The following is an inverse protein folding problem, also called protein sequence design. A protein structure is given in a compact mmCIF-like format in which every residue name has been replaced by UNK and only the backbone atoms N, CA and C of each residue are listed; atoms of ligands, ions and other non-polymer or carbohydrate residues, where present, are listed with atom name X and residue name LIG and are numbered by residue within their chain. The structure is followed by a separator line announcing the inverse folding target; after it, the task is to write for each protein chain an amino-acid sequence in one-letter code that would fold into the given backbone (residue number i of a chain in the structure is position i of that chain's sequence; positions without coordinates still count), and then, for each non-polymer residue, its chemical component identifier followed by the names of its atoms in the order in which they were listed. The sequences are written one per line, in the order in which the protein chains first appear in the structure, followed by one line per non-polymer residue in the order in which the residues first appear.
data_IF_155933177514
#
_entry.id   IF_155933177514
#
_cell.length_a   1.000
_cell.length_b   1.000
_cell.length_c   1.000
_cell.angle_alpha   90.00
_cell.angle_beta   90.00
_cell.angle_gamma   90.00
#
_symmetry.space_group_name_H-M   'P 1'
#
loop_
_entity.id
_entity.type
_entity.pdbx_description
1 polymer ?
#
# COMPACT_ATOMS: atom_id res chain seq x y z
N UNK A 1 -43.70 -24.24 40.16
CA UNK A 1 -41.82 -24.36 39.76
C UNK A 1 -42.30 -23.91 38.55
N UNK A 2 -42.02 -22.48 38.51
CA UNK A 2 -40.59 -21.71 38.05
C UNK A 2 -40.33 -22.10 36.64
N UNK A 3 -39.85 -21.35 35.33
CA UNK A 3 -39.69 -19.99 35.65
C UNK A 3 -39.24 -19.49 33.84
N UNK A 4 -39.50 -18.19 33.83
CA UNK A 4 -38.28 -17.40 32.95
C UNK A 4 -37.75 -17.95 31.74
N UNK A 5 -37.56 -17.66 30.23
CA UNK A 5 -37.73 -16.12 29.81
C UNK A 5 -37.59 -15.68 28.35
N UNK A 6 -37.93 -14.69 28.30
CA UNK A 6 -37.64 -13.43 27.18
C UNK A 6 -36.72 -13.88 25.78
N UNK A 7 -37.59 -13.70 24.48
CA UNK A 7 -37.61 -11.83 24.21
C UNK A 7 -36.13 -11.65 23.44
N UNK A 8 -36.40 -11.82 22.08
CA UNK A 8 -35.35 -10.87 20.99
C UNK A 8 -35.93 -10.63 19.84
N UNK A 9 -37.51 -9.77 19.82
CA UNK A 9 -37.98 -9.06 18.45
C UNK A 9 -37.75 -8.28 18.76
N UNK A 10 -36.79 -7.12 17.79
CA UNK A 10 -36.11 -5.69 17.85
C UNK A 10 -37.45 -5.29 16.59
N UNK A 11 -38.67 -5.08 17.62
CA UNK A 11 -39.92 -4.43 16.43
C UNK A 11 -39.38 -2.94 16.42
N UNK A 12 -38.73 -2.35 14.87
CA UNK A 12 -39.10 -1.27 15.12
C UNK A 12 -40.29 -0.08 15.12
N UNK A 13 -41.15 0.43 15.57
CA UNK A 13 -41.89 1.14 15.65
C UNK A 13 -41.57 2.49 15.15
N UNK A 14 -41.47 2.97 14.30
CA UNK A 14 -41.45 4.37 14.31
C UNK A 14 -42.86 5.45 14.57
N UNK A 15 -43.20 6.25 15.27
CA UNK A 15 -44.34 7.67 15.60
C UNK A 15 -43.17 8.65 15.83
N UNK A 16 -44.13 9.61 14.43
CA UNK A 16 -43.74 10.74 14.19
C UNK A 16 -43.54 12.12 15.26
N UNK A 17 -42.58 12.30 15.04
CA UNK A 17 -42.12 13.56 16.43
C UNK A 17 -40.83 13.46 17.18
N UNK A 18 -40.40 12.28 16.94
CA UNK A 18 -38.85 11.84 17.38
C UNK A 18 -37.71 11.88 16.05
N UNK A 19 -38.12 11.88 14.84
CA UNK A 19 -36.87 11.79 13.87
C UNK A 19 -35.75 13.04 14.08
N UNK A 20 -36.22 14.07 13.94
CA UNK A 20 -34.98 15.25 14.26
C UNK A 20 -34.14 15.04 15.01
N UNK A 21 -34.59 14.83 16.73
CA UNK A 21 -33.57 14.58 17.57
C UNK A 21 -32.51 13.54 17.41
N UNK A 22 -33.24 12.36 17.11
CA UNK A 22 -32.94 11.40 17.32
C UNK A 22 -31.72 11.00 16.12
N UNK A 23 -31.55 11.87 14.53
CA UNK A 23 -30.77 12.30 13.94
C UNK A 23 -29.67 13.75 13.93
N UNK A 24 -30.26 14.14 14.66
CA UNK A 24 -29.14 14.71 15.43
C UNK A 24 -28.12 14.52 16.63
N UNK A 25 -28.34 13.43 17.27
CA UNK A 25 -27.86 12.46 18.33
C UNK A 25 -26.66 11.72 17.57
N UNK A 26 -27.31 11.23 16.81
CA UNK A 26 -26.45 10.20 15.50
C UNK A 26 -25.31 11.15 15.07
N UNK A 27 -26.22 12.27 14.40
CA UNK A 27 -24.90 13.37 14.01
C UNK A 27 -23.77 14.03 15.03
N UNK A 28 -24.45 14.33 16.02
CA UNK A 28 -23.53 14.68 16.91
C UNK A 28 -22.18 13.53 17.64
N UNK A 29 -23.16 11.68 17.37
CA UNK A 29 -22.11 11.21 17.84
C UNK A 29 -21.39 10.63 16.98
N UNK A 30 -21.20 10.92 15.38
CA UNK A 30 -20.36 10.15 14.52
C UNK A 30 -19.31 11.50 14.40
N UNK A 31 -19.88 12.76 14.46
CA UNK A 31 -19.08 14.07 14.98
C UNK A 31 -18.03 13.43 15.76
N UNK A 32 -18.14 12.96 16.51
CA UNK A 32 -17.49 12.89 18.04
C UNK A 32 -16.31 11.99 17.78
N UNK A 33 -17.01 10.37 16.94
CA UNK A 33 -16.06 9.40 16.66
C UNK A 33 -15.05 10.22 15.34
N UNK A 34 -15.59 11.10 14.51
CA UNK A 34 -14.54 11.57 13.40
C UNK A 34 -13.88 12.05 13.90
N UNK A 35 -13.91 13.41 15.11
CA UNK A 35 -12.87 14.14 15.14
C UNK A 35 -11.78 13.38 16.69
N UNK A 36 -12.04 12.27 17.02
CA UNK A 36 -10.71 11.24 17.30
C UNK A 36 -10.46 10.44 16.58
N UNK A 37 -10.95 9.91 15.39
CA UNK A 37 -9.90 9.20 14.67
C UNK A 37 -9.07 10.13 13.64
N UNK A 38 -9.67 11.60 13.12
CA UNK A 38 -9.12 12.53 12.11
C UNK A 38 -7.64 12.88 13.42
N UNK A 39 -7.91 12.89 14.91
CA UNK A 39 -7.11 13.75 15.66
C UNK A 39 -5.73 12.63 15.92
N UNK A 40 -6.11 11.16 15.65
CA UNK A 40 -4.55 10.04 15.78
C UNK A 40 -4.36 10.05 14.16
N UNK A 41 -5.13 10.22 13.00
CA UNK A 41 -4.67 9.84 11.67
C UNK A 41 -4.10 11.05 11.43
N UNK A 42 -4.15 12.19 11.79
CA UNK A 42 -3.15 13.43 11.29
C UNK A 42 -2.12 13.03 11.52
N UNK A 43 -1.72 12.34 13.07
CA UNK A 43 -0.20 12.23 13.12
C UNK A 43 0.45 11.08 12.54
N UNK A 44 -0.09 9.85 12.11
CA UNK A 44 0.40 9.29 11.59
C UNK A 44 0.15 9.23 9.93
N UNK A 45 -0.51 9.90 9.54
CA UNK A 45 -1.06 10.27 7.88
C UNK A 45 -0.97 8.85 7.08
N UNK A 46 -1.86 7.64 7.83
CA UNK A 46 -2.11 6.88 7.30
C UNK A 46 -3.24 7.18 6.44
N UNK A 47 -3.81 6.52 5.53
CA UNK A 47 -4.88 6.38 4.55
C UNK A 47 -6.53 5.53 5.50
N UNK A 48 -7.14 6.02 5.28
CA UNK A 48 -8.67 5.93 5.77
C UNK A 48 -9.74 5.03 4.84
N UNK A 49 -9.80 3.58 5.34
CA UNK A 49 -11.31 3.07 4.76
C UNK A 49 -12.31 3.29 5.90
N UNK A 50 -13.75 3.29 5.27
CA UNK A 50 -14.74 2.67 5.95
C UNK A 50 -14.99 1.34 5.89
N UNK A 51 -15.64 0.76 7.21
CA UNK A 51 -16.20 -0.67 6.80
C UNK A 51 -17.74 -0.41 7.81
N UNK A 52 -19.07 -0.52 6.83
CA UNK A 52 -20.13 -0.72 7.74
C UNK A 52 -21.33 -0.62 6.71
N UNK A 53 -22.47 -0.75 7.01
CA UNK A 53 -23.52 -0.71 6.10
C UNK A 53 -23.59 0.93 5.28
N UNK A 54 -23.87 0.63 4.34
CA UNK A 54 -24.22 1.87 3.40
C UNK A 54 -24.53 3.30 3.89
N UNK A 55 -25.72 3.39 4.85
CA UNK A 55 -26.10 4.24 5.83
C UNK A 55 -25.20 4.95 6.33
N UNK A 56 -24.77 4.55 7.33
CA UNK A 56 -23.55 4.93 8.41
C UNK A 56 -22.59 5.16 7.74
N UNK A 57 -21.79 4.91 6.76
CA UNK A 57 -20.78 5.00 5.75
C UNK A 57 -21.46 6.68 5.16
N UNK A 58 -22.56 6.44 4.47
CA UNK A 58 -22.61 7.85 3.96
C UNK A 58 -22.91 9.06 5.10
N UNK A 59 -23.75 8.38 6.20
CA UNK A 59 -23.48 10.12 7.23
C UNK A 59 -21.89 10.48 7.31
N UNK A 60 -21.11 8.91 7.97
CA UNK A 60 -19.72 9.50 8.39
C UNK A 60 -19.15 10.03 6.85
N UNK A 61 -19.26 9.97 5.78
CA UNK A 61 -18.34 11.08 5.03
C UNK A 61 -19.03 12.42 4.74
N UNK A 62 -20.30 12.73 5.25
CA UNK A 62 -20.41 14.16 5.21
C UNK A 62 -20.37 14.91 6.19
N UNK A 63 -19.56 14.53 7.68
CA UNK A 63 -19.09 15.38 8.39
C UNK A 63 -17.48 14.71 8.49
N UNK A 64 -17.22 14.11 7.89
CA UNK A 64 -15.77 13.49 7.77
C UNK A 64 -14.92 15.35 7.69
N UNK A 65 -13.72 15.28 8.23
CA UNK A 65 -12.43 16.10 7.41
C UNK A 65 -11.13 15.76 7.38
N UNK A 66 -11.37 14.27 7.41
CA UNK A 66 -9.74 13.77 7.19
C UNK A 66 -9.71 13.82 6.07
N UNK A 67 -8.46 14.36 5.44
CA UNK A 67 -8.14 14.51 3.99
C UNK A 67 -7.82 13.20 3.07
N UNK A 68 -7.66 11.91 3.81
CA UNK A 68 -6.99 10.94 3.48
C UNK A 68 -7.89 9.79 3.48
N UNK A 69 -9.54 9.90 3.29
CA UNK A 69 -10.50 8.63 3.84
C UNK A 69 -10.45 8.76 2.14
N UNK A 70 -10.17 7.23 1.67
CA UNK A 70 -10.50 6.60 0.42
C UNK A 70 -12.06 6.60 0.14
N UNK A 71 -12.07 6.63 -1.29
CA UNK A 71 -13.34 6.38 -1.58
C UNK A 71 -14.25 4.77 -1.26
N UNK A 72 -13.30 4.52 -1.67
CA UNK A 72 -13.46 2.61 -1.37
C UNK A 72 -13.56 2.01 0.00
N UNK A 73 -15.06 1.49 0.19
CA UNK A 73 -15.32 1.01 1.00
C UNK A 73 -15.55 -0.62 1.67
N UNK A 74 -15.47 -1.19 3.28
CA UNK A 74 -16.00 -2.81 2.92
C UNK A 74 -17.49 -2.63 3.30
N UNK A 75 -18.31 -2.58 2.61
CA UNK A 75 -19.60 -2.43 2.57
C UNK A 75 -20.09 -3.49 3.00
N UNK A 76 -21.17 -3.37 4.45
CA UNK A 76 -21.80 -4.45 5.13
C UNK A 76 -21.88 -4.35 6.90
N UNK A 77 -22.30 -5.34 7.23
CA UNK A 77 -22.30 -5.52 8.67
C UNK A 77 -21.22 -5.68 9.25
N UNK A 78 -20.40 -5.24 9.55
CA UNK A 78 -19.04 -5.70 10.30
C UNK A 78 -19.37 -6.16 11.82
N UNK A 79 -20.51 -6.46 12.70
CA UNK A 79 -20.41 -6.24 13.77
C UNK A 79 -20.70 -8.19 13.73
N UNK A 80 -21.04 -9.04 13.26
CA UNK A 80 -20.38 -10.74 13.17
C UNK A 80 -19.50 -10.74 13.01
N UNK A 81 -18.35 -9.65 12.57
CA UNK A 81 -17.09 -10.44 12.15
C UNK A 81 -15.80 -9.97 12.65
N UNK A 82 -14.85 -10.88 13.26
CA UNK A 82 -13.64 -10.49 13.81
C UNK A 82 -12.97 -9.49 13.34
N UNK A 83 -12.11 -8.92 14.09
CA UNK A 83 -11.38 -8.14 13.89
C UNK A 83 -10.57 -8.51 12.65
N UNK A 84 -9.97 -9.63 12.33
CA UNK A 84 -9.07 -10.79 11.09
C UNK A 84 -9.73 -10.63 9.98
N UNK A 85 -11.27 -10.78 9.71
CA UNK A 85 -11.84 -10.73 9.09
C UNK A 85 -12.13 -9.13 8.66
N UNK A 86 -12.15 -8.14 9.37
CA UNK A 86 -12.53 -6.92 9.05
C UNK A 86 -11.60 -6.34 8.22
N UNK A 87 -9.87 -6.81 8.51
CA UNK A 87 -8.84 -6.13 8.27
C UNK A 87 -8.51 -6.69 6.83
N UNK A 88 -9.01 -8.41 6.69
CA UNK A 88 -8.54 -9.23 5.29
C UNK A 88 -9.80 -8.62 4.06
N UNK A 89 -10.57 -7.58 4.57
CA UNK A 89 -11.40 -7.44 3.68
C UNK A 89 -11.46 -5.92 3.25
N UNK A 90 -10.65 -5.14 4.42
CA UNK A 90 -9.95 -3.51 4.22
C UNK A 90 -8.64 -4.07 3.35
N UNK A 91 -7.84 -4.66 3.70
CA UNK A 91 -6.67 -4.91 3.17
C UNK A 91 -6.40 -5.24 0.98
N UNK A 92 -7.96 -5.94 0.97
CA UNK A 92 -8.49 -6.72 -0.84
C UNK A 92 -8.90 -5.25 -1.13
N UNK A 93 -9.29 -4.61 -0.78
CA UNK A 93 -9.79 -2.96 -0.81
C UNK A 93 -8.58 -2.12 -1.31
N UNK A 94 -7.83 -1.84 0.01
CA UNK A 94 -6.99 -0.56 0.12
C UNK A 94 -5.48 -1.40 -0.58
N UNK A 95 -5.29 -2.39 -1.12
CA UNK A 95 -3.88 -2.66 -1.90
C UNK A 95 -3.92 -2.23 -2.90
N UNK A 96 -4.96 -2.12 -3.33
CA UNK A 96 -4.85 -1.27 -4.60
C UNK A 96 -4.39 0.13 -4.88
N UNK A 97 -4.54 0.84 -3.66
CA UNK A 97 -4.34 2.30 -3.14
C UNK A 97 -2.32 2.33 -3.40
N UNK A 98 -1.82 1.25 -2.45
CA UNK A 98 -0.84 1.01 -2.40
C UNK A 98 0.22 0.72 -3.53
N UNK A 99 -0.67 0.02 -4.11
CA UNK A 99 -0.02 -0.69 -5.26
C UNK A 99 0.15 0.16 -6.44
N UNK A 100 -0.86 1.04 -6.52
CA UNK A 100 -0.76 1.66 -7.87
C UNK A 100 0.24 2.44 -8.37
N UNK A 101 1.31 3.38 -7.40
CA UNK A 101 2.38 3.83 -7.71
C UNK A 101 3.06 2.24 -8.50
N UNK A 102 3.43 1.38 -8.30
CA UNK A 102 3.75 0.55 -8.66
C UNK A 102 3.39 -0.45 -10.15
N UNK A 103 1.97 -0.24 -10.37
CA UNK A 103 1.56 -0.92 -11.32
C UNK A 103 1.90 0.12 -12.56
N UNK A 104 1.74 1.67 -12.08
CA UNK A 104 1.73 2.75 -13.25
C UNK A 104 3.45 2.64 -13.53
N UNK A 105 4.30 2.37 -12.58
CA UNK A 105 6.01 2.44 -12.73
C UNK A 105 6.11 1.01 -13.90
N UNK A 106 5.29 0.15 -13.43
CA UNK A 106 5.26 -1.40 -14.65
C UNK A 106 5.13 -0.55 -15.90
N UNK A 107 4.11 -0.24 -16.16
CA UNK A 107 3.29 0.51 -17.65
C UNK A 107 4.33 1.10 -18.38
N UNK A 108 5.23 2.47 -16.84
CA UNK A 108 5.86 3.25 -17.81
C UNK A 108 7.23 2.39 -17.96
N UNK A 109 7.60 1.96 -17.61
CA UNK A 109 8.81 0.85 -17.80
C UNK A 109 8.50 -0.04 -19.11
N UNK A 110 7.38 -0.79 -19.75
CA UNK A 110 7.05 -0.86 -20.74
C UNK A 110 6.90 -0.02 -21.78
N UNK A 111 6.72 1.68 -21.73
CA UNK A 111 6.75 2.19 -22.96
C UNK A 111 8.20 3.27 -23.04
N UNK A 112 8.69 2.72 -21.73
CA UNK A 112 10.21 3.28 -22.30
C UNK A 112 10.63 2.42 -22.47
N UNK A 113 10.46 1.21 -23.10
CA UNK A 113 11.59 0.31 -24.15
C UNK A 113 12.08 0.54 -25.63
N UNK A 114 13.76 1.00 -25.14
CA UNK A 114 14.06 1.23 -26.06
C UNK A 114 14.64 2.64 -26.10
N UNK A 115 14.38 2.91 -25.19
CA UNK A 115 15.27 4.63 -24.52
C UNK A 115 16.19 4.32 -23.74
N UNK A 116 16.97 5.19 -23.47
CA UNK A 116 18.24 5.43 -22.46
C UNK A 116 17.51 5.58 -20.74
N UNK A 117 16.41 5.37 -20.74
CA UNK A 117 15.60 5.72 -19.20
C UNK A 117 15.16 4.71 -18.42
N UNK A 118 15.01 3.30 -19.16
CA UNK A 118 15.23 2.04 -18.44
C UNK A 118 16.38 1.65 -18.50
N UNK A 119 16.36 0.09 -17.96
CA UNK A 119 17.13 -1.35 -18.23
C UNK A 119 17.36 -1.84 -17.25
N UNK A 120 16.97 -3.62 -17.89
CA UNK A 120 17.03 -4.83 -16.93
C UNK A 120 18.68 -5.35 -17.38
N UNK A 121 19.22 -4.32 -17.12
CA UNK A 121 20.58 -5.19 -17.06
C UNK A 121 21.59 -4.92 -15.78
N UNK A 122 21.79 -6.37 -14.79
CA UNK A 122 21.78 -5.75 -13.57
C UNK A 122 23.39 -5.00 -13.46
N UNK A 123 24.17 -4.86 -14.18
CA UNK A 123 25.36 -4.42 -14.05
C UNK A 123 24.89 -2.68 -14.44
N UNK A 124 24.47 -2.60 -15.17
CA UNK A 124 24.11 -0.94 -15.45
C UNK A 124 23.36 -0.55 -14.46
N UNK A 125 22.00 -1.28 -13.62
CA UNK A 125 21.40 -1.31 -12.68
C UNK A 125 21.97 -0.73 -11.49
N UNK A 126 22.79 -1.42 -11.00
CA UNK A 126 24.11 -0.93 -9.83
C UNK A 126 24.85 -0.31 -10.29
N UNK A 127 25.24 0.29 -11.01
CA UNK A 127 26.38 1.50 -11.75
C UNK A 127 25.25 2.67 -10.98
N UNK A 128 23.88 2.30 -11.85
CA UNK A 128 22.85 3.88 -11.65
C UNK A 128 22.64 3.71 -10.43
N UNK A 129 22.45 2.94 -9.67
CA UNK A 129 21.99 2.86 -8.36
C UNK A 129 23.25 3.25 -7.01
N UNK A 130 24.09 3.27 -7.74
CA UNK A 130 25.01 3.52 -6.81
C UNK A 130 25.36 5.48 -6.87
N UNK A 131 25.23 5.84 -7.79
CA UNK A 131 25.30 6.97 -8.58
C UNK A 131 23.54 7.58 -8.23
N UNK A 132 22.29 7.57 -7.46
CA UNK A 132 21.30 7.77 -7.54
C UNK A 132 21.04 8.05 -8.55
N UNK A 133 20.87 7.49 -9.98
CA UNK A 133 20.31 7.29 -11.51
C UNK A 133 18.93 7.49 -11.04
N UNK A 134 18.56 5.76 -10.65
CA UNK A 134 17.23 5.19 -10.21
C UNK A 134 16.31 6.29 -9.67
N UNK A 135 15.11 6.08 -10.48
CA UNK A 135 14.17 6.40 -9.96
C UNK A 135 12.63 5.23 -9.66
N UNK A 136 12.71 4.32 -10.05
CA UNK A 136 12.15 3.17 -9.82
C UNK A 136 13.07 1.98 -10.02
N UNK A 137 12.88 0.98 -8.85
CA UNK A 137 13.73 -0.27 -9.28
C UNK A 137 12.75 -1.84 -9.16
N UNK A 138 13.01 -2.48 -9.54
CA UNK A 138 12.07 -3.68 -9.44
C UNK A 138 13.06 -4.69 -8.93
N UNK A 139 12.99 -5.46 -8.16
CA UNK A 139 13.87 -6.31 -7.27
C UNK A 139 12.81 -7.89 -6.98
N UNK A 140 13.41 -9.18 -7.60
CA UNK A 140 12.39 -10.36 -7.38
C UNK A 140 12.88 -10.22 -5.84
N UNK A 141 11.91 -11.37 -5.50
CA UNK A 141 11.82 -11.70 -4.29
C UNK A 141 12.66 -13.16 -4.14
N UNK A 142 13.61 -13.46 -3.07
CA UNK A 142 14.22 -14.68 -2.90
C UNK A 142 15.33 -14.73 -3.64
N UNK A 143 15.30 -14.12 -4.65
CA UNK A 143 16.64 -14.12 -5.98
C UNK A 143 18.24 -13.44 -5.68
N UNK A 144 18.97 -13.28 -5.62
CA UNK A 144 20.72 -12.65 -5.27
C UNK A 144 21.35 -12.71 -6.47
N UNK A 145 22.32 -12.27 -6.52
CA UNK A 145 23.45 -12.17 -7.24
C UNK A 145 24.62 -11.45 -6.42
N UNK A 146 25.57 -12.63 -6.47
CA UNK A 146 26.77 -12.19 -5.39
C UNK A 146 27.73 -11.30 -6.63
N UNK A 147 28.60 -10.55 -6.17
CA UNK A 147 29.62 -9.54 -6.62
C UNK A 147 29.92 -8.17 -5.51
N UNK A 148 30.61 -7.60 -6.62
CA UNK A 148 31.23 -6.17 -5.99
C UNK A 148 30.88 -5.63 -7.33
N UNK A 149 31.01 -3.58 -6.79
CA UNK A 149 31.19 -2.68 -7.48
C UNK A 149 32.66 -2.20 -7.60
N UNK A 150 32.92 -2.23 -8.76
CA UNK A 150 34.60 -1.07 -8.65
C UNK A 150 34.18 -0.26 -9.23
N UNK A 151 34.31 0.73 -7.48
CA UNK A 151 33.75 2.16 -8.02
C UNK A 151 35.18 2.96 -8.72
N UNK A 152 36.48 2.43 -8.67
CA UNK A 152 37.32 3.24 -9.69
C UNK A 152 36.91 3.00 -11.05
N UNK A 153 36.52 1.84 -11.63
CA UNK A 153 36.35 2.05 -12.98
C UNK A 153 35.31 1.36 -13.71
N UNK A 154 34.08 1.85 -12.89
CA UNK A 154 32.79 1.85 -13.10
C UNK A 154 32.11 0.64 -13.73
N UNK A 155 32.62 -0.76 -12.90
CA UNK A 155 32.76 -1.92 -13.41
C UNK A 155 31.82 -3.14 -12.15
N UNK A 156 31.22 -3.82 -12.54
CA UNK A 156 30.24 -5.06 -11.98
C UNK A 156 31.06 -5.88 -12.03
N UNK A 157 31.28 -6.80 -10.94
CA UNK A 157 31.89 -8.18 -10.89
C UNK A 157 30.84 -8.89 -10.23
N UNK A 158 30.75 -10.10 -11.13
CA UNK A 158 30.27 -11.21 -10.60
C UNK A 158 30.94 -12.95 -10.27
N UNK A 159 30.03 -13.15 -8.93
CA UNK A 159 30.65 -14.27 -8.44
C UNK A 159 29.56 -15.43 -8.55
N UNK A 160 30.06 -16.76 -8.47
CA UNK A 160 28.58 -17.64 -8.20
C UNK A 160 28.45 -17.99 -6.61
N UNK A 161 29.34 -17.94 -6.35
CA UNK A 161 28.92 -17.78 -4.57
C UNK A 161 29.83 -16.87 -4.10
N UNK A 162 29.02 -16.45 -2.12
CA UNK A 162 29.19 -15.29 -1.56
C UNK A 162 30.78 -15.84 -1.26
N UNK A 163 31.82 -14.40 -1.74
CA UNK A 163 32.96 -14.72 -1.30
C UNK A 163 33.28 -13.49 -0.08
N UNK A 164 33.91 -13.51 0.65
CA UNK A 164 34.71 -12.33 1.59
C UNK A 164 34.99 -10.93 1.64
N UNK A 165 33.75 -10.30 1.71
CA UNK A 165 33.79 -8.95 1.52
C UNK A 165 32.46 -8.63 0.24
N UNK A 166 32.01 -9.76 -0.27
CA UNK A 166 31.22 -9.64 -1.73
C UNK A 166 29.95 -9.28 -0.87
N UNK A 167 28.91 -8.53 -2.10
CA UNK A 167 27.50 -8.11 -1.25
C UNK A 167 26.50 -8.66 -2.59
N UNK A 168 25.30 -9.18 -2.02
CA UNK A 168 24.20 -9.53 -2.88
C UNK A 168 23.70 -7.67 -3.25
N UNK A 169 24.19 -8.11 -5.56
CA UNK A 169 24.03 -6.67 -5.75
C UNK A 169 22.85 -6.05 -6.08
N UNK A 170 21.63 -7.44 -5.77
CA UNK A 170 20.50 -6.60 -5.75
C UNK A 170 20.11 -6.01 -4.56
N UNK A 171 20.25 -6.45 -3.43
CA UNK A 171 20.26 -6.05 -2.54
C UNK A 171 20.53 -4.77 -2.30
N UNK A 172 21.81 -4.75 -2.77
CA UNK A 172 22.83 -3.36 -2.51
C UNK A 172 21.94 -2.43 -3.50
N UNK A 173 21.62 -2.34 -4.60
CA UNK A 173 20.89 -2.02 -5.42
C UNK A 173 19.76 -1.48 -5.17
N UNK A 174 19.08 -2.53 -4.35
CA UNK A 174 17.75 -1.80 -3.49
C UNK A 174 18.27 -0.89 -2.24
N UNK A 175 19.29 -1.20 -1.76
CA UNK A 175 19.27 -0.49 -0.37
C UNK A 175 20.10 1.00 -0.85
N UNK A 176 20.41 1.30 -1.67
CA UNK A 176 21.22 2.48 -2.59
C UNK A 176 19.75 3.10 -3.08
N UNK A 177 19.21 2.59 -3.94
CA UNK A 177 18.06 3.17 -4.78
C UNK A 177 16.87 4.07 -3.73
N UNK A 178 16.75 3.00 -2.18
CA UNK A 178 16.17 3.41 -1.35
C UNK A 178 16.49 4.89 -0.44
N UNK A 179 17.95 4.76 -0.24
CA UNK A 179 18.70 6.12 0.40
C UNK A 179 18.97 6.81 -0.23
N UNK A 180 18.84 7.39 -1.94
CA UNK A 180 18.57 7.77 -3.13
C UNK A 180 17.76 8.41 -2.67
N UNK A 181 16.50 8.48 -2.29
CA UNK A 181 15.01 8.53 -2.26
C UNK A 181 14.28 7.80 -3.68
N UNK A 182 14.63 6.76 -4.28
CA UNK A 182 13.98 6.38 -5.84
C UNK A 182 13.20 5.57 -4.37
N UNK A 183 12.22 4.98 -5.54
CA UNK A 183 11.63 3.66 -5.13
C UNK A 183 11.49 2.11 -5.27
N UNK A 184 11.48 1.49 -4.55
CA UNK A 184 11.73 -0.21 -4.79
C UNK A 184 10.54 -0.96 -4.42
N UNK A 185 10.40 -1.83 -5.57
CA UNK A 185 8.98 -2.81 -5.75
C UNK A 185 9.72 -4.48 -5.74
N UNK A 186 9.38 -5.08 -4.62
CA UNK A 186 9.72 -6.28 -4.47
C UNK A 186 8.49 -7.20 -5.06
N UNK A 187 8.77 -7.55 -6.35
CA UNK A 187 7.97 -8.34 -6.67
C UNK A 187 8.59 -10.39 -6.87
N UNK A 188 7.32 -10.90 -6.97
CA UNK A 188 7.49 -12.26 -7.36
C UNK A 188 7.92 -12.44 -8.77
N UNK A 189 8.67 -13.00 -9.12
CA UNK A 189 9.39 -13.64 -10.48
C UNK A 189 8.30 -13.47 -11.36
N UNK A 190 7.06 -13.64 -11.15
CA UNK A 190 5.48 -13.87 -12.49
C UNK A 190 5.60 -12.39 -13.02
N UNK A 191 5.84 -11.96 -11.85
CA UNK A 191 5.57 -10.01 -11.71
C UNK A 191 6.59 -8.90 -12.25
N UNK A 192 7.19 -10.10 -12.41
CA UNK A 192 8.54 -9.40 -13.08
C UNK A 192 8.55 -8.31 -14.38
N UNK A 193 8.90 -6.56 -14.42
CA UNK A 193 8.89 -6.69 -15.61
C UNK A 193 9.44 -7.29 -16.65
N UNK A 194 8.53 -7.41 -18.13
CA UNK A 194 8.81 -8.13 -19.18
C UNK A 194 9.48 -9.72 -18.82
N UNK A 195 9.68 -9.98 -17.86
CA UNK A 195 10.06 -11.49 -17.08
C UNK A 195 11.82 -11.20 -17.17
N UNK A 196 11.81 -10.04 -16.58
CA UNK A 196 13.38 -9.36 -16.42
C UNK A 196 14.18 -10.20 -14.94
N UNK A 197 15.13 -11.01 -14.67
CA UNK A 197 16.03 -10.68 -13.37
C UNK A 197 15.75 -9.65 -12.26
N UNK A 198 15.88 -8.77 -13.23
CA UNK A 198 15.57 -7.07 -12.34
C UNK A 198 15.62 -6.02 -13.31
N UNK A 199 14.80 -4.67 -12.99
CA UNK A 199 14.43 -3.90 -13.92
C UNK A 199 14.27 -2.62 -12.74
N UNK A 200 14.86 -1.26 -13.71
CA UNK A 200 15.04 -0.01 -13.18
C UNK A 200 14.65 1.03 -14.55
N UNK A 201 13.83 1.82 -13.95
CA UNK A 201 13.27 3.23 -14.81
C UNK A 201 14.36 4.45 -13.92
N UNK A 202 15.39 5.24 -14.46
CA UNK A 202 15.80 6.02 -14.26
C UNK A 202 16.04 7.35 -14.49
N UNK A 203 15.81 7.98 -13.92
CA UNK A 203 15.42 10.03 -13.78
C UNK A 203 15.62 10.86 -14.79
N UNK A 204 16.88 10.00 -15.41
CA UNK A 204 17.02 11.50 -16.83
C UNK A 204 18.04 9.99 -17.78
N UNK A 205 17.77 10.03 -18.90
CA UNK A 205 18.98 9.81 -19.85
C UNK A 205 20.32 10.14 -19.71
#
# INVERSE_FOLDING_TARGET
HSGQGANAQAIFHGHGGSNDTNTQEVINYLKSVENEVTSILRKRNDPLILAGVNEAIAEYKKVNSYSRLLEQTVSGNPDPKSNDEIKNEGWKVIKSYFLKGMYEDIERFGDLSGSEKQSDNLSQIVEAAYYGKIESLFVPIGEHSWGWFDMERDTVHHSAEPQNGEHDLINMAAIKTLTQSGNVYALDKEDMPNGSSIAAIFRYA
#
